data_IF_087879932088
#
_entry.id   IF_087879932088
#
_cell.length_a   1.000
_cell.length_b   1.000
_cell.length_c   1.000
_cell.angle_alpha   90.00
_cell.angle_beta   90.00
_cell.angle_gamma   90.00
#
_symmetry.space_group_name_H-M   'P 1'
#
loop_
_entity.id
_entity.type
_entity.pdbx_description
1 polymer ?
#
# COMPACT_ATOMS: atom_id res chain seq x y z
N UNK A 1 3.72 -3.68 -14.60
CA UNK A 1 2.82 -3.05 -13.11
C UNK A 1 3.67 -4.33 -12.15
N UNK A 2 3.75 -3.55 -10.96
CA UNK A 2 4.65 -4.00 -9.89
C UNK A 2 3.70 -3.83 -8.75
N UNK A 3 3.26 -4.81 -8.29
CA UNK A 3 2.25 -4.50 -7.05
C UNK A 3 2.52 -4.88 -5.60
N UNK A 4 3.57 -4.51 -4.61
CA UNK A 4 3.84 -4.73 -3.94
C UNK A 4 3.01 -5.07 -2.79
N UNK A 5 2.43 -5.86 -2.00
CA UNK A 5 1.24 -5.76 -1.28
C UNK A 5 1.92 -6.51 0.05
N UNK A 6 2.45 -5.25 0.81
CA UNK A 6 3.09 -5.99 2.39
C UNK A 6 2.13 -5.87 3.47
N UNK A 7 2.39 -5.60 4.36
CA UNK A 7 1.80 -5.55 5.92
C UNK A 7 1.14 -4.53 6.21
N UNK A 8 1.96 -2.91 5.98
CA UNK A 8 2.16 -1.81 5.95
C UNK A 8 0.68 -0.73 4.23
N UNK A 9 1.95 -1.23 4.06
CA UNK A 9 1.65 -0.58 2.86
C UNK A 9 1.52 -1.64 1.83
N UNK A 10 0.30 -1.13 0.46
CA UNK A 10 1.26 -1.03 -0.66
C UNK A 10 1.06 -0.62 -1.75
N UNK A 11 2.36 -0.53 -2.69
CA UNK A 11 3.17 -0.14 -3.59
C UNK A 11 2.80 -0.30 -5.25
N UNK A 12 2.53 0.46 -5.77
CA UNK A 12 2.10 0.14 -7.19
C UNK A 12 3.14 1.26 -8.10
N UNK A 13 4.83 0.05 -9.03
CA UNK A 13 4.96 0.80 -9.79
C UNK A 13 4.62 0.17 -11.36
N UNK A 14 4.70 1.36 -12.25
CA UNK A 14 4.78 0.69 -13.27
C UNK A 14 6.14 1.44 -14.03
N UNK A 15 6.40 0.04 -14.85
CA UNK A 15 7.09 -0.03 -15.34
C UNK A 15 7.58 -0.18 -17.14
N UNK A 16 8.16 0.25 -17.77
CA UNK A 16 8.63 -0.48 -19.31
C UNK A 16 9.85 -1.07 -19.16
N UNK A 17 10.05 -2.21 -19.95
CA UNK A 17 11.06 -2.84 -20.30
C UNK A 17 12.06 -2.19 -21.13
N UNK A 18 12.48 -1.87 -21.34
CA UNK A 18 14.03 -1.11 -22.36
C UNK A 18 14.64 -2.10 -23.23
N UNK A 19 15.45 -2.79 -22.32
CA UNK A 19 16.47 -3.43 -22.76
C UNK A 19 16.64 -4.65 -21.92
N UNK A 20 17.66 -5.41 -21.54
CA UNK A 20 17.81 -6.88 -20.99
C UNK A 20 18.33 -6.52 -19.44
N UNK A 21 17.27 -6.22 -18.43
CA UNK A 21 17.43 -5.64 -16.97
C UNK A 21 17.90 -4.08 -17.22
N UNK A 22 16.85 -3.76 -17.86
CA UNK A 22 16.91 -2.04 -17.92
C UNK A 22 15.51 -2.23 -17.70
N UNK A 23 14.95 -0.99 -17.43
CA UNK A 23 13.26 -0.74 -17.08
C UNK A 23 13.57 0.80 -16.83
N UNK A 24 12.31 1.36 -17.56
CA UNK A 24 12.85 3.34 -17.34
C UNK A 24 10.98 3.50 -16.34
N UNK A 25 10.89 3.75 -15.53
CA UNK A 25 9.41 4.39 -14.75
C UNK A 25 8.24 4.95 -15.65
N UNK A 26 7.11 4.70 -16.11
CA UNK A 26 6.21 4.82 -17.13
C UNK A 26 5.16 5.87 -16.05
N UNK A 27 4.82 5.42 -15.42
CA UNK A 27 4.00 6.40 -13.94
C UNK A 27 4.48 7.17 -12.20
N UNK A 28 5.13 7.82 -12.09
CA UNK A 28 5.03 7.96 -10.46
C UNK A 28 4.70 7.00 -9.73
N UNK A 29 5.31 6.10 -8.52
CA UNK A 29 4.98 5.33 -7.80
C UNK A 29 3.83 6.29 -7.09
N UNK A 30 2.80 4.91 -6.98
CA UNK A 30 1.61 5.02 -5.97
C UNK A 30 1.41 3.80 -5.24
N UNK A 31 0.46 4.82 -3.98
CA UNK A 31 0.66 3.38 -3.10
C UNK A 31 -0.55 4.39 -1.87
N UNK A 32 -0.48 3.60 -0.55
CA UNK A 32 -1.64 3.50 0.17
C UNK A 32 -1.03 2.41 1.43
N UNK A 33 -1.88 3.04 2.23
CA UNK A 33 -2.05 2.29 3.56
C UNK A 33 -2.78 1.44 3.74
N UNK A 34 -3.19 0.11 2.65
CA UNK A 34 -3.93 -0.94 2.57
C UNK A 34 -3.41 -2.14 2.86
N UNK A 35 -2.18 -2.48 3.16
CA UNK A 35 -1.73 -3.39 3.79
C UNK A 35 -2.28 -4.56 4.34
N UNK A 36 -1.90 -5.43 5.03
CA UNK A 36 -2.42 -7.01 5.65
C UNK A 36 -2.79 -6.51 7.18
N UNK A 37 -1.81 -5.38 7.71
CA UNK A 37 -2.30 -5.18 9.15
C UNK A 37 -3.86 -4.44 9.41
N UNK A 38 -4.16 -3.52 8.05
CA UNK A 38 -5.50 -3.01 8.24
C UNK A 38 -6.29 -4.28 8.54
N UNK A 39 -6.76 -5.19 7.66
CA UNK A 39 -7.36 -6.56 8.30
C UNK A 39 -7.48 -6.66 9.59
N UNK A 40 -6.19 -6.73 10.33
CA UNK A 40 -6.68 -6.93 11.84
C UNK A 40 -7.05 -6.23 12.39
N UNK A 41 -6.23 -4.84 12.09
CA UNK A 41 -6.98 -3.32 12.96
C UNK A 41 -8.78 -3.43 13.05
N UNK A 42 -9.03 -3.79 11.49
CA UNK A 42 -10.44 -3.67 11.36
C UNK A 42 -11.31 -4.83 11.92
N UNK A 43 -10.92 -5.73 12.24
CA UNK A 43 -11.24 -7.12 12.96
C UNK A 43 -10.80 -6.38 14.70
N UNK A 44 -10.15 -5.99 15.12
CA UNK A 44 -9.67 -5.64 16.80
C UNK A 44 -11.08 -4.43 16.48
N UNK A 45 -11.17 -3.61 15.68
CA UNK A 45 -12.11 -2.26 15.95
C UNK A 45 -13.86 -3.19 15.69
N UNK A 46 -13.96 -3.74 15.46
CA UNK A 46 -15.07 -4.61 15.80
C UNK A 46 -15.09 -5.68 17.54
N UNK A 47 -14.30 -5.90 17.23
CA UNK A 47 -14.12 -6.34 18.63
C UNK A 47 -14.49 -5.13 19.98
N UNK A 48 -14.24 -3.95 19.80
CA UNK A 48 -14.36 -2.66 20.35
C UNK A 48 -15.72 -2.60 19.93
N UNK A 49 -16.31 -2.44 18.91
CA UNK A 49 -18.13 -2.15 18.80
C UNK A 49 -18.83 -3.10 19.11
N UNK A 50 -18.35 -4.75 19.69
CA UNK A 50 -19.21 -5.41 20.07
C UNK A 50 -19.22 -5.39 21.59
N UNK A 51 -17.73 -4.65 22.30
CA UNK A 51 -17.37 -5.51 23.51
C UNK A 51 -17.57 -4.45 24.30
N UNK A 52 -17.87 -3.00 23.81
CA UNK A 52 -17.17 -1.91 24.02
C UNK A 52 -15.84 -1.67 24.69
N UNK A 53 -15.62 -0.18 24.65
CA UNK A 53 -14.31 0.34 24.54
C UNK A 53 -13.48 -0.27 26.42
N UNK A 54 -14.65 0.49 26.81
CA UNK A 54 -14.37 -0.04 28.83
C UNK A 54 -13.69 -1.82 28.30
N UNK A 55 -14.26 -2.39 28.56
CA UNK A 55 -14.04 -3.85 28.87
C UNK A 55 -12.89 -4.33 28.08
N UNK A 56 -12.86 -4.24 26.76
CA UNK A 56 -11.47 -4.84 25.50
C UNK A 56 -10.53 -3.89 26.24
N UNK A 57 -10.11 -2.67 26.64
CA UNK A 57 -9.67 -1.77 27.52
C UNK A 57 -8.91 -2.77 28.88
N UNK A 58 -9.96 -2.82 29.61
CA UNK A 58 -9.67 -3.62 30.92
C UNK A 58 -9.03 -5.08 30.55
N UNK A 59 -9.72 -5.73 29.61
CA UNK A 59 -9.11 -7.08 29.09
C UNK A 59 -7.57 -6.80 28.82
N UNK A 60 -7.43 -5.92 27.61
CA UNK A 60 -5.83 -6.02 26.97
C UNK A 60 -5.26 -5.11 28.73
N UNK A 61 -5.44 -4.19 29.63
CA UNK A 61 -4.15 -4.21 30.94
C UNK A 61 -4.52 -5.29 31.41
N UNK A 62 -5.23 -6.18 32.08
CA UNK A 62 -5.33 -6.99 32.96
C UNK A 62 -4.67 -8.48 32.53
N UNK A 63 -4.73 -8.96 31.10
CA UNK A 63 -4.42 -9.86 30.80
C UNK A 63 -3.81 -9.69 29.25
N UNK A 64 -2.64 -9.35 29.21
CA UNK A 64 -1.84 -8.83 27.75
C UNK A 64 -1.17 -10.12 27.44
N UNK A 65 -0.73 -10.66 28.04
CA UNK A 65 -0.60 -12.09 27.30
C UNK A 65 -1.13 -13.03 26.48
N UNK A 66 -2.63 -13.21 26.91
CA UNK A 66 -4.11 -13.46 26.32
C UNK A 66 -4.49 -12.79 25.51
N UNK A 67 -4.41 -11.78 25.24
CA UNK A 67 -4.67 -10.76 24.23
C UNK A 67 -3.68 -10.57 22.82
N UNK A 68 -2.38 -11.06 23.03
CA UNK A 68 -1.42 -11.27 22.12
C UNK A 68 -1.38 -12.31 21.85
N UNK A 69 -2.13 -13.44 22.36
CA UNK A 69 -2.31 -15.03 22.01
C UNK A 69 -3.29 -14.80 20.88
N UNK A 70 -4.29 -14.08 21.48
CA UNK A 70 -5.83 -13.62 20.61
C UNK A 70 -5.27 -13.34 19.39
N UNK A 71 -4.65 -12.00 19.19
CA UNK A 71 -4.02 -11.68 17.76
C UNK A 71 -3.22 -12.39 16.99
N UNK A 72 -2.40 -12.89 17.96
CA UNK A 72 -1.64 -14.47 17.25
C UNK A 72 -2.57 -15.49 16.15
N UNK A 73 -3.92 -15.98 16.76
CA UNK A 73 -4.75 -16.61 16.52
C UNK A 73 -5.81 -15.74 15.15
N UNK A 74 -5.57 -14.80 15.43
CA UNK A 74 -6.28 -13.97 14.74
C UNK A 74 -5.45 -14.00 12.90
N UNK A 75 -4.05 -13.58 13.04
CA UNK A 75 -3.03 -13.68 11.66
C UNK A 75 -3.23 -14.86 11.29
N UNK A 76 -3.50 -16.30 12.48
CA UNK A 76 -3.15 -17.47 12.10
C UNK A 76 -4.26 -17.53 11.11
N UNK A 77 -5.55 -17.09 11.94
CA UNK A 77 -6.99 -17.39 10.94
C UNK A 77 -7.22 -16.60 9.20
N UNK A 78 -6.28 -15.27 9.55
CA UNK A 78 -6.08 -14.69 8.03
C UNK A 78 -5.68 -14.76 7.38
N UNK A 79 -4.35 -15.62 7.30
CA UNK A 79 -3.40 -16.16 6.81
C UNK A 79 -3.78 -17.51 5.73
N UNK A 80 -4.76 -17.81 6.69
CA UNK A 80 -5.45 -19.35 6.26
C UNK A 80 -6.88 -19.40 5.61
N UNK A 81 -7.23 -17.64 5.66
CA UNK A 81 -8.52 -17.70 5.11
C UNK A 81 -8.28 -17.49 3.16
N UNK A 82 -9.26 -18.81 3.18
CA UNK A 82 -9.89 -18.20 1.55
C UNK A 82 -11.14 -19.13 1.50
N UNK A 83 -11.95 -18.24 1.08
CA UNK A 83 -13.06 -18.64 0.93
C UNK A 83 -13.74 -18.85 -0.72
N UNK A 84 -12.97 -19.37 -1.26
CA UNK A 84 -13.30 -20.14 -2.93
C UNK A 84 -13.79 -21.25 -2.89
N UNK A 85 -14.34 -21.09 -4.08
CA UNK A 85 -15.10 -22.63 -3.73
C UNK A 85 -14.43 -23.98 -4.58
N UNK A 86 -12.36 -23.75 -4.69
CA UNK A 86 -11.27 -24.62 -4.79
C UNK A 86 -10.84 -25.01 -3.77
N UNK A 87 -10.66 -24.01 -2.74
CA UNK A 87 -10.08 -24.36 -1.04
C UNK A 87 -10.71 -23.71 -0.22
N UNK A 88 -11.27 -24.63 0.21
CA UNK A 88 -12.03 -25.08 1.63
C UNK A 88 -10.97 -25.57 2.76
N UNK A 89 -10.17 -24.28 3.59
CA UNK A 89 -9.66 -24.60 4.54
C UNK A 89 -10.45 -25.41 5.55
N UNK A 90 -9.69 -26.62 6.10
CA UNK A 90 -10.69 -26.92 7.36
C UNK A 90 -11.19 -26.54 8.35
N UNK A 91 -10.27 -25.17 8.68
CA UNK A 91 -10.70 -24.14 9.71
C UNK A 91 -9.97 -22.97 9.01
N UNK A 92 -11.01 -21.44 9.05
CA UNK A 92 -10.54 -20.40 9.20
C UNK A 92 -11.46 -19.75 10.15
N UNK A 93 -12.05 -20.52 11.42
CA UNK A 93 -12.61 -19.76 12.30
C UNK A 93 -11.36 -19.31 13.68
N UNK A 94 -11.41 -17.99 13.64
CA UNK A 94 -10.44 -17.39 15.06
C UNK A 94 -10.76 -18.49 16.25
N UNK A 95 -9.86 -18.83 16.72
CA UNK A 95 -9.66 -19.80 17.53
C UNK A 95 -9.57 -18.39 19.20
N UNK A 96 -10.53 -18.54 19.66
CA UNK A 96 -10.75 -17.59 20.67
C UNK A 96 -10.30 -18.24 22.11
N UNK A 97 -9.51 -17.43 22.70
CA UNK A 97 -8.75 -17.61 23.84
C UNK A 97 -10.54 -17.80 25.04
N UNK A 98 -9.95 -19.34 25.79
CA UNK A 98 -11.30 -19.23 27.01
C UNK A 98 -11.12 -18.16 27.71
N UNK A 99 -10.15 -17.67 28.07
CA UNK A 99 -9.79 -16.70 29.22
C UNK A 99 -10.57 -15.03 28.46
N UNK A 100 -10.65 -14.76 27.16
CA UNK A 100 -11.37 -13.55 26.32
C UNK A 100 -12.52 -14.21 26.81
N UNK A 101 -13.19 -14.91 26.05
CA UNK A 101 -14.66 -15.55 26.73
C UNK A 101 -15.11 -15.74 28.16
N UNK A 102 -14.48 -15.94 29.06
CA UNK A 102 -14.52 -16.34 30.28
C UNK A 102 -14.76 -14.52 30.40
N UNK A 103 -13.88 -13.87 30.66
CA UNK A 103 -14.26 -12.30 31.11
C UNK A 103 -14.88 -11.37 30.45
N UNK A 104 -15.75 -11.62 29.02
CA UNK A 104 -16.42 -11.22 28.03
C UNK A 104 -17.74 -11.43 28.57
N UNK A 105 -18.29 -12.54 28.78
CA UNK A 105 -19.20 -13.13 29.31
C UNK A 105 -19.77 -13.03 30.41
N UNK A 106 -18.89 -13.09 31.61
CA UNK A 106 -19.04 -12.63 32.98
C UNK A 106 -19.31 -10.61 32.89
N UNK A 107 -18.71 -10.18 32.22
CA UNK A 107 -19.50 -8.49 31.39
C UNK A 107 -20.46 -8.34 30.88
N UNK A 108 -21.08 -9.34 29.99
CA UNK A 108 -22.12 -9.62 29.11
C UNK A 108 -23.37 -9.77 29.27
N UNK A 109 -23.67 -10.27 30.80
CA UNK A 109 -24.92 -11.25 31.01
C UNK A 109 -26.45 -10.42 30.51
N UNK A 110 -26.26 -10.65 29.65
CA UNK A 110 -28.13 -10.49 28.94
C UNK A 110 -28.02 -10.26 27.81
N UNK A 111 -28.99 -11.66 27.22
CA UNK A 111 -28.87 -12.41 25.71
C UNK A 111 -28.04 -12.84 24.89
N UNK A 112 -27.49 -14.36 25.01
CA UNK A 112 -27.13 -14.84 24.35
C UNK A 112 -28.33 -15.85 23.76
N UNK A 113 -28.54 -16.10 22.77
CA UNK A 113 -29.76 -17.28 22.07
C UNK A 113 -28.46 -18.57 22.04
N UNK A 114 -29.48 -19.48 22.41
CA UNK A 114 -28.93 -21.03 22.35
C UNK A 114 -29.56 -21.85 21.17
N UNK A 115 -28.35 -21.54 20.12
CA UNK A 115 -28.54 -22.23 18.86
C UNK A 115 -27.18 -22.76 18.32
N UNK A 116 -27.30 -24.43 18.35
CA UNK A 116 -26.32 -24.72 17.90
C UNK A 116 -26.43 -25.03 16.20
N UNK A 117 -26.11 -24.34 15.34
CA UNK A 117 -25.84 -24.90 14.25
C UNK A 117 -24.47 -24.26 13.11
N UNK A 118 -23.70 -25.32 13.91
CA UNK A 118 -21.86 -25.00 12.99
C UNK A 118 -22.07 -24.19 11.69
N UNK A 119 -22.98 -24.80 10.91
CA UNK A 119 -22.87 -24.19 9.44
C UNK A 119 -23.34 -22.63 9.12
N UNK A 120 -24.36 -22.51 9.84
CA UNK A 120 -24.62 -20.60 9.70
C UNK A 120 -23.22 -19.64 10.27
N UNK A 121 -22.77 -20.60 11.84
CA UNK A 121 -21.96 -19.79 12.74
C UNK A 121 -20.11 -19.82 11.17
N UNK A 122 -19.74 -20.79 10.47
CA UNK A 122 -18.76 -20.84 9.82
C UNK A 122 -19.40 -20.53 8.45
N UNK A 123 -20.89 -20.04 8.07
CA UNK A 123 -21.20 -18.70 6.94
C UNK A 123 -21.34 -17.12 7.36
N UNK A 124 -21.44 -17.28 8.00
CA UNK A 124 -21.50 -15.71 9.25
C UNK A 124 -19.73 -15.11 9.54
N UNK A 125 -18.85 -15.95 9.82
CA UNK A 125 -17.35 -16.23 9.76
C UNK A 125 -16.69 -15.80 8.88
N UNK A 126 -17.29 -16.50 7.75
CA UNK A 126 -16.58 -15.95 5.75
C UNK A 126 -17.12 -14.87 5.55
N UNK A 127 -18.31 -14.48 5.60
CA UNK A 127 -19.20 -13.42 4.98
C UNK A 127 -18.14 -12.38 6.06
N UNK A 128 -17.68 -12.35 7.25
CA UNK A 128 -17.18 -10.98 8.18
C UNK A 128 -15.40 -10.82 7.36
N UNK A 129 -14.85 -12.13 7.49
CA UNK A 129 -13.56 -12.01 6.49
C UNK A 129 -13.68 -11.76 5.19
N UNK A 130 -14.61 -12.02 4.10
CA UNK A 130 -14.56 -11.14 3.16
C UNK A 130 -15.02 -9.79 3.30
N UNK A 131 -16.07 -9.74 4.09
CA UNK A 131 -16.07 -7.77 4.04
C UNK A 131 -14.80 -7.30 4.64
N UNK A 132 -13.80 -7.72 5.62
CA UNK A 132 -12.69 -7.46 6.19
C UNK A 132 -12.22 -6.96 4.67
N UNK A 133 -11.54 -8.26 3.99
CA UNK A 133 -10.74 -7.93 2.46
C UNK A 133 -11.24 -7.28 2.02
N UNK A 134 -12.30 -7.27 1.51
CA UNK A 134 -12.77 -6.49 0.31
C UNK A 134 -12.84 -5.19 0.56
N UNK A 135 -12.90 -4.72 1.79
CA UNK A 135 -12.94 -3.68 2.21
C UNK A 135 -11.24 -2.77 1.74
N UNK A 136 -10.11 -3.50 2.04
CA UNK A 136 -8.54 -3.29 1.64
C UNK A 136 -9.06 -3.23 0.05
N UNK A 137 -9.14 -4.49 -0.36
CA UNK A 137 -8.76 -4.40 -1.98
C UNK A 137 -9.82 -3.76 -3.12
N UNK A 138 -10.79 -3.26 -2.05
CA UNK A 138 -11.91 -1.69 -2.59
C UNK A 138 -10.74 -0.69 -3.35
N UNK A 139 -10.26 -0.47 -2.33
CA UNK A 139 -9.31 0.96 -2.37
C UNK A 139 -8.05 0.81 -3.23
N UNK A 140 -6.90 -0.85 -3.04
CA UNK A 140 -6.19 -1.02 -4.17
C UNK A 140 -6.84 -1.23 -5.43
N UNK A 141 -7.82 -1.88 -6.04
CA UNK A 141 -8.23 -2.24 -6.95
C UNK A 141 -8.82 -0.76 -7.75
N UNK A 142 -9.11 0.05 -6.80
CA UNK A 142 -10.00 1.46 -7.63
C UNK A 142 -8.52 2.75 -7.67
N UNK A 143 -7.48 2.23 -6.99
CA UNK A 143 -5.96 2.62 -7.27
C UNK A 143 -5.84 1.93 -8.39
N UNK A 144 -5.37 0.79 -8.97
CA UNK A 144 -5.20 0.15 -9.90
C UNK A 144 -6.17 0.39 -11.63
N UNK A 145 -7.10 0.64 -11.40
CA UNK A 145 -8.15 1.09 -12.43
C UNK A 145 -7.89 2.36 -12.77
N UNK A 146 -7.67 3.47 -11.92
CA UNK A 146 -7.56 4.72 -12.17
C UNK A 146 -5.91 4.88 -13.14
N UNK A 147 -5.11 4.13 -12.72
CA UNK A 147 -3.82 3.50 -13.39
C UNK A 147 -4.28 3.55 -14.65
N UNK A 148 -4.92 2.42 -14.80
CA UNK A 148 -5.16 1.20 -16.27
C UNK A 148 -6.00 2.58 -17.20
N UNK A 149 -6.45 3.58 -16.75
CA UNK A 149 -7.04 4.62 -17.71
C UNK A 149 -6.48 5.51 -18.11
N UNK A 150 -5.32 5.93 -17.57
CA UNK A 150 -4.29 7.19 -17.58
C UNK A 150 -4.03 6.99 -19.10
N UNK A 151 -3.52 7.62 -19.69
CA UNK A 151 -3.26 8.44 -21.39
C UNK A 151 -1.90 7.61 -21.55
N UNK A 152 -1.04 6.86 -20.31
CA UNK A 152 -0.09 6.00 -20.42
C UNK A 152 -0.04 4.95 -21.18
N UNK A 153 -1.42 4.71 -20.12
CA UNK A 153 -1.94 2.52 -20.79
C UNK A 153 -2.73 3.25 -22.19
N UNK A 154 -3.57 3.83 -22.13
CA UNK A 154 -3.79 4.38 -23.58
C UNK A 154 -2.86 4.13 -25.02
N UNK A 155 -1.33 4.68 -24.73
CA UNK A 155 -0.80 4.79 -25.65
C UNK A 155 -0.02 3.27 -25.56
N UNK A 156 -0.13 2.74 -24.34
CA UNK A 156 1.51 1.65 -24.05
C UNK A 156 0.31 0.80 -23.47
N UNK A 157 -0.60 0.04 -23.82
CA UNK A 157 -1.25 -0.98 -22.68
C UNK A 157 -0.45 -1.87 -21.95
N UNK A 158 -1.00 -2.33 -20.65
CA UNK A 158 -0.13 -2.91 -19.43
C UNK A 158 -0.21 -4.26 -20.12
N UNK A 159 1.10 -5.24 -20.47
CA UNK A 159 0.97 -6.59 -20.89
C UNK A 159 1.13 -7.87 -19.35
N UNK A 160 1.81 -6.93 -18.37
CA UNK A 160 1.92 -7.95 -17.00
C UNK A 160 1.61 -7.19 -15.84
N UNK A 161 0.98 -7.56 -14.49
CA UNK A 161 1.10 -7.44 -13.70
C UNK A 161 1.41 -8.09 -12.45
N UNK A 162 2.29 -8.19 -11.55
CA UNK A 162 3.11 -8.65 -10.98
C UNK A 162 2.66 -8.30 -9.11
N UNK A 163 2.40 -9.39 -8.57
CA UNK A 163 1.56 -9.14 -7.23
C UNK A 163 2.93 -10.09 -6.46
N UNK A 164 3.62 -9.29 -5.63
CA UNK A 164 4.62 -9.47 -4.69
C UNK A 164 4.09 -9.15 -3.26
N UNK A 165 5.16 -9.32 -2.00
CA UNK A 165 4.80 -9.16 -0.83
C UNK A 165 4.11 -9.96 0.11
N UNK A 166 4.25 -9.89 1.19
CA UNK A 166 3.35 -10.83 1.90
C UNK A 166 1.91 -10.81 1.81
N UNK A 167 1.16 -10.02 1.80
CA UNK A 167 0.12 -10.13 1.67
C UNK A 167 -0.63 -10.50 0.30
N UNK A 168 0.23 -10.54 -1.26
CA UNK A 168 0.28 -11.28 -1.90
C UNK A 168 0.37 -13.35 -2.00
N UNK A 169 0.46 -13.21 -0.93
CA UNK A 169 0.71 -14.77 -0.41
C UNK A 169 -1.05 -15.66 -0.12
N UNK A 170 -1.61 -14.60 0.44
CA UNK A 170 -3.36 -15.09 0.75
C UNK A 170 -3.40 -15.57 -0.65
N UNK A 171 -4.37 -16.55 -0.30
CA UNK A 171 -5.27 -17.04 -1.27
C UNK A 171 -6.32 -16.29 -2.27
N UNK A 172 -7.14 -15.85 -1.05
CA UNK A 172 -8.26 -14.98 -0.83
C UNK A 172 -8.16 -13.72 -2.00
N UNK A 173 -6.88 -13.16 -1.87
CA UNK A 173 -6.36 -12.08 -2.66
C UNK A 173 -5.78 -12.28 -3.73
N UNK A 174 -5.23 -13.67 -3.96
CA UNK A 174 -5.14 -13.83 -5.70
C UNK A 174 -5.99 -14.25 -6.02
N UNK A 175 -6.89 -14.66 -5.67
CA UNK A 175 -7.94 -15.37 -6.78
C UNK A 175 -8.72 -13.63 -6.62
N UNK A 176 -9.16 -12.75 -5.87
CA UNK A 176 -9.81 -11.25 -6.21
C UNK A 176 -9.06 -11.02 -7.09
N UNK A 177 -7.76 -11.21 -7.15
CA UNK A 177 -7.39 -9.66 -8.21
C UNK A 177 -7.38 -10.85 -9.70
N UNK A 178 -7.72 -11.98 -9.81
CA UNK A 178 -8.00 -12.61 -10.92
C UNK A 178 -9.37 -12.57 -11.33
N UNK A 179 -10.22 -12.84 -10.45
CA UNK A 179 -11.64 -12.68 -10.69
C UNK A 179 -11.89 -11.09 -11.49
N UNK A 180 -11.19 -10.17 -10.23
CA UNK A 180 -11.48 -8.57 -10.94
C UNK A 180 -11.10 -8.08 -12.09
N UNK A 181 -10.26 -8.70 -12.74
CA UNK A 181 -9.32 -8.18 -13.47
C UNK A 181 -9.09 -9.65 -14.96
N UNK A 182 -10.38 -10.18 -14.84
CA UNK A 182 -10.34 -11.80 -15.80
C UNK A 182 -10.60 -10.87 -16.97
N UNK A 183 -11.63 -10.11 -17.29
CA UNK A 183 -11.39 -9.43 -18.44
C UNK A 183 -10.16 -8.61 -19.00
N UNK A 184 -9.34 -8.19 -18.59
CA UNK A 184 -8.66 -7.55 -18.75
C UNK A 184 -7.33 -8.29 -19.89
N UNK A 185 -6.93 -7.78 -20.60
CA UNK A 185 -5.74 -8.10 -21.67
C UNK A 185 -4.20 -8.45 -21.17
N UNK A 186 -4.10 -8.00 -19.47
CA UNK A 186 -2.64 -8.00 -19.27
C UNK A 186 -2.79 -9.63 -18.95
N UNK A 187 -1.70 -10.18 -18.13
CA UNK A 187 -1.42 -11.19 -17.20
C UNK A 187 -1.45 -10.84 -16.06
N UNK A 188 -1.85 -11.53 -15.26
CA UNK A 188 -1.57 -11.18 -13.74
C UNK A 188 -0.23 -12.45 -13.57
N UNK A 189 0.97 -11.77 -12.81
CA UNK A 189 2.00 -13.15 -12.38
C UNK A 189 2.08 -13.17 -11.22
N UNK A 190 1.94 -14.31 -10.05
CA UNK A 190 2.28 -14.28 -8.47
C UNK A 190 3.53 -15.00 -8.67
N UNK A 191 4.53 -14.57 -8.06
CA UNK A 191 5.56 -15.29 -7.85
C UNK A 191 5.16 -16.68 -6.74
N UNK A 192 6.14 -17.83 -7.26
CA UNK A 192 6.17 -18.82 -5.97
C UNK A 192 5.96 -18.49 -4.84
N UNK A 193 6.93 -17.37 -4.35
CA UNK A 193 6.89 -16.87 -3.12
C UNK A 193 6.86 -15.23 -3.37
N UNK A 194 5.47 -14.94 -3.43
CA UNK A 194 5.58 -13.45 -3.08
C UNK A 194 6.35 -12.82 -2.00
N UNK A 195 6.40 -13.30 -0.73
CA UNK A 195 7.05 -12.57 0.39
C UNK A 195 8.52 -12.48 -0.40
N UNK A 196 9.25 -13.18 -1.02
CA UNK A 196 10.10 -13.03 -1.07
C UNK A 196 10.35 -12.09 -2.15
N UNK A 197 9.73 -11.89 -2.95
CA UNK A 197 10.25 -11.56 -4.26
C UNK A 197 11.20 -9.77 -4.22
N UNK A 198 10.87 -9.50 -3.28
CA UNK A 198 11.24 -8.14 -2.62
C UNK A 198 12.93 -8.77 -2.59
N UNK A 199 13.49 -9.02 -1.51
CA UNK A 199 14.83 -9.29 -0.71
C UNK A 199 15.03 -10.31 -2.29
N UNK A 200 14.87 -11.16 -2.78
CA UNK A 200 15.47 -11.53 -3.49
C UNK A 200 15.30 -10.89 -4.89
N UNK A 201 14.81 -9.98 -5.48
CA UNK A 201 15.43 -9.21 -6.29
C UNK A 201 16.65 -7.98 -5.75
N UNK A 202 16.64 -7.79 -4.70
CA UNK A 202 17.70 -7.54 -3.99
C UNK A 202 19.08 -7.47 -4.16
N UNK A 203 18.84 -8.75 -3.72
CA UNK A 203 19.76 -9.73 -3.79
C UNK A 203 20.52 -10.28 -5.20
N UNK A 204 19.91 -10.13 -6.22
CA UNK A 204 20.01 -10.41 -7.41
C UNK A 204 20.62 -8.80 -8.22
N UNK A 205 20.12 -7.78 -7.38
CA UNK A 205 20.51 -6.48 -8.32
C UNK A 205 21.85 -6.56 -7.77
N UNK A 206 22.53 -6.80 -6.38
CA UNK A 206 23.59 -6.42 -5.31
C UNK A 206 24.45 -7.15 -6.52
N UNK A 207 24.32 -8.93 -6.55
CA UNK A 207 25.73 -9.99 -7.06
C UNK A 207 25.75 -9.12 -9.03
N UNK A 208 25.08 -8.47 -9.50
CA UNK A 208 24.86 -7.92 -10.54
C UNK A 208 25.79 -6.60 -10.87
N UNK A 209 25.52 -5.93 -9.59
CA UNK A 209 26.10 -5.11 -9.66
C UNK A 209 28.08 -5.05 -9.34
N UNK A 210 28.30 -6.21 -8.89
CA UNK A 210 29.57 -6.92 -8.36
C UNK A 210 30.12 -7.19 -9.99
N UNK A 211 29.33 -7.95 -10.71
CA UNK A 211 29.67 -8.86 -11.57
C UNK A 211 30.25 -8.11 -13.41
N UNK A 212 29.51 -6.94 -13.21
CA UNK A 212 29.54 -6.52 -14.51
C UNK A 212 30.93 -4.63 -14.46
N UNK A 213 31.73 -4.46 -15.28
CA UNK A 213 32.64 -3.85 -15.15
C UNK A 213 31.77 -2.50 -15.68
N UNK A 214 30.74 -2.28 -16.15
CA UNK A 214 29.52 -1.40 -16.52
C UNK A 214 28.65 -1.48 -15.71
N UNK A 215 28.15 -0.33 -14.58
CA UNK A 215 27.22 -0.01 -13.33
C UNK A 215 26.38 0.56 -14.30
N UNK A 216 25.56 -0.24 -15.04
CA UNK A 216 24.63 0.27 -16.08
C UNK A 216 23.17 0.29 -15.01
N UNK A 217 22.51 1.28 -14.46
CA UNK A 217 21.26 1.27 -13.86
C UNK A 217 20.56 0.57 -14.13
N UNK A 218 19.64 -0.33 -13.16
CA UNK A 218 18.53 -0.84 -13.53
C UNK A 218 17.05 -0.62 -13.80
N UNK A 219 17.56 0.59 -12.47
CA UNK A 219 16.39 1.73 -13.92
C UNK A 219 16.65 2.90 -14.17
N UNK A 220 16.37 3.03 -15.65
CA UNK A 220 17.35 4.35 -16.45
C UNK A 220 16.51 5.39 -15.81
N UNK A 221 15.52 5.60 -15.84
CA UNK A 221 15.15 6.76 -15.35
C UNK A 221 13.28 6.85 -14.57
N UNK A 222 13.18 7.54 -13.89
CA UNK A 222 11.87 7.94 -12.97
C UNK A 222 11.26 9.12 -13.16
N UNK A 223 9.58 8.91 -12.58
CA UNK A 223 8.69 9.91 -13.02
C UNK A 223 8.50 10.64 -11.63
N UNK A 224 8.88 11.98 -11.69
CA UNK A 224 8.98 12.80 -10.24
C UNK A 224 7.64 12.59 -9.47
N UNK A 225 7.74 12.09 -8.70
CA UNK A 225 6.29 12.22 -7.55
C UNK A 225 6.13 13.63 -6.97
N UNK A 226 6.60 14.28 -7.42
CA UNK A 226 6.80 15.90 -6.72
C UNK A 226 7.58 16.99 -7.34
N UNK A 227 7.73 18.05 -7.27
CA UNK A 227 8.18 18.90 -7.83
C UNK A 227 9.50 19.21 -7.17
N UNK A 228 10.80 19.62 -6.96
CA UNK A 228 11.51 19.56 -6.22
C UNK A 228 12.35 20.71 -7.07
N UNK A 229 13.46 21.68 -6.01
CA UNK A 229 13.73 22.67 -6.06
C UNK A 229 14.66 23.55 -4.78
N UNK A 230 14.76 24.24 -4.80
CA UNK A 230 15.39 24.93 -3.81
C UNK A 230 14.63 26.48 -3.72
N UNK A 231 14.69 26.81 -2.16
CA UNK A 231 14.99 28.16 -2.28
C UNK A 231 15.58 29.53 -2.63
N UNK A 232 15.50 29.91 -2.93
CA UNK A 232 15.82 31.58 -3.64
C UNK A 232 15.84 32.56 -3.42
N UNK A 233 16.66 33.63 -3.91
CA UNK A 233 16.02 34.87 -3.84
C UNK A 233 15.91 35.08 -5.48
N UNK A 234 14.85 36.19 -5.59
CA UNK A 234 15.23 36.04 -7.26
C UNK A 234 15.10 37.66 -7.56
N UNK A 235 15.33 38.40 -8.46
CA UNK A 235 15.10 39.42 -9.30
C UNK A 235 13.41 40.00 -8.95
N UNK A 236 13.56 41.14 -8.86
CA UNK A 236 11.60 41.58 -8.39
C UNK A 236 11.08 41.30 -9.93
N UNK A 237 11.73 42.00 -11.07
CA UNK A 237 10.90 41.54 -12.60
C UNK A 237 10.25 40.16 -12.72
N UNK A 238 11.84 38.99 -12.47
CA UNK A 238 11.00 37.60 -12.43
C UNK A 238 10.40 37.30 -11.80
N UNK A 239 10.52 37.46 -10.22
CA UNK A 239 9.22 37.15 -9.33
C UNK A 239 7.60 37.45 -10.18
N UNK A 240 7.62 39.17 -10.17
CA UNK A 240 6.22 39.69 -10.84
C UNK A 240 6.00 38.99 -12.14
N UNK A 241 6.81 37.57 -12.43
CA UNK A 241 6.14 37.65 -13.84
C UNK A 241 5.13 36.22 -13.48
N UNK A 242 5.29 35.90 -12.49
CA UNK A 242 4.33 34.72 -11.91
C UNK A 242 3.06 34.88 -11.34
N UNK A 243 2.02 34.06 -12.19
CA UNK A 243 1.20 34.94 -11.71
C UNK A 243 0.46 35.08 -10.27
N UNK A 244 -0.24 35.49 -10.16
CA UNK A 244 -1.05 35.86 -8.46
C UNK A 244 0.30 36.41 -7.56
N UNK A 245 1.32 36.82 -7.79
CA UNK A 245 2.60 36.99 -6.81
C UNK A 245 2.69 38.58 -6.10
N UNK A 246 1.85 39.73 -6.36
CA UNK A 246 1.83 40.86 -6.49
C UNK A 246 2.29 41.16 -4.88
N UNK A 247 1.49 40.87 -4.08
CA UNK A 247 1.40 40.96 -2.39
C UNK A 247 2.60 40.17 -1.85
N UNK A 248 3.20 39.04 -2.10
CA UNK A 248 3.35 38.31 -2.03
C UNK A 248 4.93 39.20 -2.05
N UNK A 249 5.27 39.49 -3.41
CA UNK A 249 6.82 40.23 -4.06
C UNK A 249 6.80 41.22 -2.83
N UNK A 250 5.68 42.43 -2.74
CA UNK A 250 5.83 43.52 -1.87
C UNK A 250 6.13 43.13 -0.27
N UNK A 251 5.95 42.13 0.09
CA UNK A 251 6.07 41.51 1.61
C UNK A 251 7.82 40.87 1.51
N UNK A 252 8.42 40.44 0.72
CA UNK A 252 9.53 39.95 0.16
C UNK A 252 10.47 40.30 0.19
N UNK A 253 10.31 41.46 -1.12
CA UNK A 253 11.59 42.16 -1.01
C UNK A 253 12.20 43.13 -0.35
N UNK A 254 13.64 42.62 -0.44
CA UNK A 254 14.65 43.22 0.25
C UNK A 254 15.87 43.75 -0.61
N UNK A 255 16.61 44.76 -0.11
CA UNK A 255 17.73 45.14 -0.74
C UNK A 255 18.65 44.24 -0.20
N UNK A 256 19.69 43.70 -1.91
CA UNK A 256 21.00 42.66 -0.99
C UNK A 256 22.33 43.55 -1.57
N UNK A 257 23.54 43.58 -0.33
CA UNK A 257 24.16 44.18 0.16
C UNK A 257 25.25 43.47 -1.21
N UNK A 258 25.22 42.84 -1.24
CA UNK A 258 26.48 41.67 -1.75
C UNK A 258 26.00 41.70 -3.85
N UNK A 259 24.83 41.91 -3.83
CA UNK A 259 24.40 42.03 -5.48
C UNK A 259 23.88 43.31 -6.20
N UNK A 260 24.19 44.47 -4.60
CA UNK A 260 24.11 45.80 -4.95
C UNK A 260 22.09 46.05 -5.83
N UNK A 261 21.13 44.77 -5.54
CA UNK A 261 20.11 44.87 -6.30
C UNK A 261 18.98 44.60 -5.20
N UNK A 262 17.30 44.88 -5.69
CA UNK A 262 16.14 44.62 -4.51
C UNK A 262 16.22 43.08 -5.68
N UNK A 263 15.76 42.03 -4.21
CA UNK A 263 15.20 40.82 -4.66
C UNK A 263 14.25 40.34 -3.50
N UNK A 264 13.44 39.13 -3.84
CA UNK A 264 12.33 38.81 -3.54
C UNK A 264 13.16 37.39 -2.85
N UNK A 265 12.68 37.64 -1.54
CA UNK A 265 13.52 35.96 -0.65
C UNK A 265 12.25 35.07 -1.09
N UNK A 266 12.53 34.01 -0.38
CA UNK A 266 11.53 32.65 -0.27
C UNK A 266 10.86 32.46 -1.69
N UNK A 267 11.40 32.50 -2.84
CA UNK A 267 11.07 32.24 -3.98
C UNK A 267 11.77 30.87 -4.30
N UNK A 268 10.91 29.86 -4.98
CA UNK A 268 10.99 28.38 -5.24
C UNK A 268 11.41 27.94 -6.61
N UNK A 269 12.99 28.03 -6.62
CA UNK A 269 13.90 27.50 -7.85
C UNK A 269 13.60 26.03 -8.10
N UNK A 270 12.44 25.77 -9.11
CA UNK A 270 12.23 24.72 -9.57
C UNK A 270 13.38 23.68 -10.47
N UNK A 271 14.09 22.73 -10.31
CA UNK A 271 14.69 21.84 -10.98
C UNK A 271 14.58 20.60 -11.91
N UNK A 272 13.39 20.43 -11.39
CA UNK A 272 12.23 19.21 -12.15
C UNK A 272 10.47 19.12 -11.50
N UNK A 273 9.92 19.50 -12.24
CA UNK A 273 8.60 19.39 -11.89
C UNK A 273 7.85 18.37 -11.85
N UNK A 274 6.79 17.83 -11.01
CA UNK A 274 6.10 16.98 -10.84
C UNK A 274 5.40 16.03 -11.75
N UNK A 275 5.59 14.47 -12.56
CA UNK A 275 5.28 14.28 -13.12
C UNK A 275 7.07 14.21 -14.59
N UNK A 276 7.40 14.81 -14.23
CA UNK A 276 8.81 14.72 -15.12
C UNK A 276 10.52 13.55 -15.00
N UNK A 277 10.03 13.56 -16.20
CA UNK A 277 11.42 11.89 -16.34
C UNK A 277 12.20 12.35 -16.16
N UNK A 278 13.35 12.17 -15.38
CA UNK A 278 14.56 11.94 -14.74
C UNK A 278 15.59 11.03 -14.72
N UNK A 279 16.78 11.67 -15.91
CA UNK A 279 17.34 9.98 -16.32
C UNK A 279 18.31 9.37 -15.16
N UNK A 280 18.45 8.50 -14.54
CA UNK A 280 19.93 8.06 -13.60
C UNK A 280 21.09 8.46 -14.11
N UNK A 281 21.97 9.34 -14.36
CA UNK A 281 23.13 9.09 -14.93
C UNK A 281 24.15 8.10 -14.52
N UNK A 282 25.12 8.36 -14.97
CA UNK A 282 25.88 7.39 -14.91
C UNK A 282 27.14 7.50 -13.57
#
# INVERSE_FOLDING_TARGET
>A
MVIDMGGGTVDIACHEIVDDYKVKELLAPSGGAWGSTYIDKNLVHFLYQIFGETEMRKFHSTHPDKFAIFENNIESAKINFCATRVYRPQFYGIDVPPTFTDFMLDTYTTQAPSGDDNSVFQFLQAKFWNNLFDSNLKEIFGQIEKLLISEVFKKQPLKYMFLAGGFACSKYVQEQFKIHFKDCSFRIIIPQYPLLSVVDGAAQLGKRAISIEKQAAFVTSHIMPRTYGIRTCWGVDRALAHPKVKSFVKQNTFFSDVSNEMLVKNCFSVFVKQGESVSIDK
#
